data_IF_569922073213
#
_entry.id   IF_569922073213
#
_cell.length_a   1.000
_cell.length_b   1.000
_cell.length_c   1.000
_cell.angle_alpha   90.00
_cell.angle_beta   90.00
_cell.angle_gamma   90.00
#
_symmetry.space_group_name_H-M   'P 1'
#
loop_
_entity.id
_entity.type
_entity.pdbx_description
1 polymer ?
#
# COMPACT_ATOMS: atom_id res chain seq x y z
N UNK A 1 12.64 -6.36 -16.17
CA UNK A 1 13.39 -6.57 -14.94
C UNK A 1 14.58 -6.58 -14.76
N UNK A 2 15.56 -5.62 -14.20
CA UNK A 2 17.02 -5.61 -13.84
C UNK A 2 17.01 -5.66 -13.05
N UNK A 3 16.64 -6.18 -11.70
CA UNK A 3 16.73 -6.66 -10.90
C UNK A 3 15.64 -7.90 -10.61
N UNK A 4 15.60 -9.03 -10.88
CA UNK A 4 14.63 -10.47 -10.75
C UNK A 4 14.95 -10.59 -9.22
N UNK A 5 15.92 -10.45 -8.55
CA UNK A 5 15.94 -10.51 -6.80
C UNK A 5 15.17 -9.49 -5.99
N UNK A 6 14.57 -8.61 -6.90
CA UNK A 6 13.68 -7.36 -6.24
C UNK A 6 14.34 -6.74 -4.99
N UNK A 7 15.59 -6.71 -4.68
CA UNK A 7 16.69 -6.13 -3.44
C UNK A 7 15.98 -4.62 -3.33
N UNK A 8 15.74 -4.21 -4.47
CA UNK A 8 16.11 -2.53 -4.65
C UNK A 8 14.81 -2.51 -4.88
N UNK A 9 13.86 -2.68 -4.82
CA UNK A 9 12.58 -2.14 -5.78
C UNK A 9 11.40 -1.64 -4.13
N UNK A 10 10.65 -0.68 -4.82
CA UNK A 10 10.24 0.08 -3.86
C UNK A 10 9.20 -0.62 -3.27
N UNK A 11 8.84 -1.29 -3.81
CA UNK A 11 7.18 -2.54 -3.32
C UNK A 11 7.59 -3.42 -2.41
N UNK A 12 8.59 -4.50 -2.47
CA UNK A 12 8.94 -5.41 -1.35
C UNK A 12 9.89 -4.61 -0.66
N UNK A 13 10.29 -3.66 -0.30
CA UNK A 13 10.99 -2.99 0.67
C UNK A 13 10.27 -2.42 1.49
N UNK A 14 8.70 -1.85 1.29
CA UNK A 14 7.77 -1.10 1.96
C UNK A 14 7.48 -1.95 3.34
N UNK A 15 6.97 -1.22 3.75
CA UNK A 15 5.59 -1.43 4.94
C UNK A 15 4.91 -2.47 4.87
N UNK A 16 4.17 -2.41 3.38
CA UNK A 16 3.28 -3.02 3.26
C UNK A 16 1.53 -2.80 3.54
N UNK A 17 1.90 -1.63 4.35
CA UNK A 17 0.53 -0.86 5.04
C UNK A 17 -0.49 -0.99 3.80
N UNK A 18 -2.03 -1.46 4.21
CA UNK A 18 -3.25 -1.69 2.99
C UNK A 18 -4.24 -0.90 4.04
N UNK A 19 -4.91 0.27 2.86
CA UNK A 19 -5.83 1.25 4.05
C UNK A 19 -6.53 2.06 2.89
N UNK A 20 -8.06 2.33 3.95
CA UNK A 20 -8.97 3.17 3.13
C UNK A 20 -8.94 4.80 3.22
N UNK A 21 -7.93 4.98 4.32
CA UNK A 21 -8.22 6.15 4.79
C UNK A 21 -7.62 7.06 3.60
N UNK A 22 -8.48 7.63 2.90
CA UNK A 22 -7.27 8.40 1.74
C UNK A 22 -8.17 9.79 1.82
N UNK A 23 -7.65 10.82 1.46
CA UNK A 23 -8.84 11.86 1.24
C UNK A 23 -9.56 11.89 -0.44
N UNK A 24 -9.29 11.40 -1.25
CA UNK A 24 -10.00 11.28 -2.63
C UNK A 24 -10.77 9.73 -2.88
N UNK A 25 -11.90 9.85 -3.51
CA UNK A 25 -12.28 9.15 -3.10
C UNK A 25 -12.22 7.88 -4.25
N UNK A 26 -11.27 8.13 -5.12
CA UNK A 26 -10.87 6.77 -5.62
C UNK A 26 -9.82 6.17 -5.11
N UNK A 27 -9.34 7.09 -4.55
CA UNK A 27 -8.14 6.32 -3.41
C UNK A 27 -9.09 5.82 -2.33
N UNK A 28 -9.87 5.99 -1.83
CA UNK A 28 -10.70 5.07 -1.07
C UNK A 28 -11.35 3.39 -1.40
N UNK A 29 -12.18 4.01 -2.56
CA UNK A 29 -12.57 2.75 -3.91
C UNK A 29 -11.64 1.93 -3.89
N UNK A 30 -10.29 2.48 -4.70
CA UNK A 30 -8.98 1.11 -4.81
C UNK A 30 -8.77 0.57 -3.39
N UNK A 31 -8.53 1.45 -2.27
CA UNK A 31 -8.32 0.49 -1.00
C UNK A 31 -9.58 -0.47 -0.62
N UNK A 32 -10.77 -0.25 -0.93
CA UNK A 32 -11.73 -1.57 -0.96
C UNK A 32 -11.73 -2.35 -1.79
N UNK A 33 -11.02 -2.11 -2.91
CA UNK A 33 -10.93 -2.96 -4.09
C UNK A 33 -9.99 -3.87 -3.63
N UNK A 34 -8.75 -3.21 -3.18
CA UNK A 34 -7.18 -3.97 -2.59
C UNK A 34 -7.77 -5.05 -1.75
N UNK A 35 -8.22 -4.47 -0.83
CA UNK A 35 -8.90 -5.09 0.50
C UNK A 35 -9.22 -7.00 -0.08
N UNK A 36 -10.24 -6.35 -0.79
CA UNK A 36 -11.20 -7.49 -1.04
C UNK A 36 -10.04 -8.90 -1.94
N UNK A 37 -9.26 -8.03 -3.12
CA UNK A 37 -8.44 -8.64 -3.69
C UNK A 37 -7.58 -9.27 -2.81
N UNK A 38 -7.11 -8.80 -1.81
CA UNK A 38 -5.80 -9.40 -0.81
C UNK A 38 -6.24 -10.68 0.01
N UNK A 39 -7.74 -10.34 0.67
CA UNK A 39 -8.30 -11.59 1.34
C UNK A 39 -8.58 -13.12 0.43
N UNK A 40 -8.94 -12.32 -1.16
CA UNK A 40 -8.83 -13.68 -2.08
C UNK A 40 -7.66 -14.32 -2.22
N UNK A 41 -6.62 -13.67 -2.26
CA UNK A 41 -5.26 -14.49 -2.74
C UNK A 41 -5.13 -15.65 -3.03
N UNK A 42 -5.40 -16.39 -1.93
CA UNK A 42 -5.44 -17.96 -1.72
C UNK A 42 -6.35 -18.57 -2.88
N UNK A 43 -7.13 -18.00 -3.46
CA UNK A 43 -7.96 -18.48 -4.84
C UNK A 43 -7.54 -17.98 -6.03
N UNK A 44 -7.78 -16.40 -5.84
CA UNK A 44 -6.98 -15.92 -7.23
C UNK A 44 -5.99 -15.91 -7.85
N UNK A 45 -4.35 -15.99 -7.04
CA UNK A 45 -3.11 -16.32 -7.46
C UNK A 45 -2.56 -17.73 -7.25
N UNK A 46 -3.84 -18.54 -7.00
CA UNK A 46 -3.17 -20.12 -6.73
C UNK A 46 -3.01 -20.48 -8.13
N UNK A 47 -1.39 -21.33 -7.82
CA UNK A 47 -1.07 -22.11 -9.39
C UNK A 47 -0.38 -23.35 -9.19
N UNK A 48 0.05 -24.22 -10.01
CA UNK A 48 0.36 -25.36 -9.81
C UNK A 48 1.70 -25.39 -9.04
N UNK A 49 2.47 -24.33 -9.24
CA UNK A 49 3.81 -23.93 -8.30
C UNK A 49 3.77 -23.44 -6.84
N UNK A 50 2.64 -22.52 -6.69
CA UNK A 50 1.68 -22.40 -5.82
C UNK A 50 0.80 -22.01 -5.61
N UNK A 51 0.28 -23.99 -4.90
CA UNK A 51 -1.09 -24.02 -4.50
C UNK A 51 -1.44 -23.70 -3.45
N UNK A 52 -0.74 -22.80 -2.43
CA UNK A 52 -1.18 -21.81 -0.93
C UNK A 52 -0.68 -20.40 -1.57
N UNK A 53 -0.55 -19.54 -2.38
CA UNK A 53 -0.67 -18.61 -2.05
C UNK A 53 -1.23 -17.17 -1.21
N UNK A 54 0.07 -16.54 -0.33
CA UNK A 54 -0.27 -15.63 0.59
C UNK A 54 0.26 -14.63 0.60
N UNK A 55 -0.21 -13.61 1.31
CA UNK A 55 0.25 -12.41 0.82
C UNK A 55 0.51 -12.07 2.80
N UNK A 56 0.57 -12.95 3.57
CA UNK A 56 1.08 -13.31 5.56
C UNK A 56 -0.12 -11.87 5.78
N UNK A 57 -1.79 -11.43 5.85
CA UNK A 57 -2.33 -10.52 5.65
C UNK A 57 -2.14 -10.12 7.42
N UNK A 58 -1.92 -9.37 7.84
CA UNK A 58 -2.43 -9.09 9.45
C UNK A 58 -3.31 -7.96 9.61
N UNK A 59 -4.46 -7.94 10.14
CA UNK A 59 -5.42 -7.30 9.74
C UNK A 59 -5.53 -6.35 11.16
N UNK A 60 -4.66 -5.44 11.70
CA UNK A 60 -4.92 -5.14 12.78
C UNK A 60 -5.52 -3.56 12.88
N UNK A 61 -6.03 -3.21 11.56
CA UNK A 61 -6.63 -1.61 11.28
C UNK A 61 -5.31 -0.19 10.91
N UNK A 62 -5.88 0.57 11.20
CA UNK A 62 -5.01 1.86 10.86
C UNK A 62 -5.27 2.94 11.68
N UNK A 63 -4.83 3.72 12.62
CA UNK A 63 -4.51 4.64 13.11
C UNK A 63 -4.11 5.84 12.16
N UNK A 64 -4.59 7.50 11.78
CA UNK A 64 -3.94 8.18 11.63
C UNK A 64 -4.57 9.21 12.84
N UNK A 65 -3.42 10.03 12.65
CA UNK A 65 -3.47 11.10 14.03
C UNK A 65 -2.94 12.57 13.23
N UNK A 66 -3.74 13.21 13.73
CA UNK A 66 -3.53 15.02 12.77
C UNK A 66 -3.34 15.97 13.99
N UNK A 67 -2.79 16.77 13.55
CA UNK A 67 -2.62 18.27 14.43
C UNK A 67 -3.35 18.92 14.12
N UNK A 68 -3.83 20.17 14.57
CA UNK A 68 -4.86 21.48 14.29
C UNK A 68 -4.61 21.44 12.42
N UNK A 69 -3.06 21.65 12.09
CA UNK A 69 -2.93 22.58 11.25
C UNK A 69 -3.51 21.44 9.97
N UNK A 70 -4.10 19.80 9.75
CA UNK A 70 -4.60 19.12 9.42
C UNK A 70 -6.16 19.00 9.57
N UNK A 71 -7.09 19.23 10.71
CA UNK A 71 -8.02 18.57 11.14
C UNK A 71 -9.11 19.16 10.33
N UNK A 72 -9.35 20.36 9.55
CA UNK A 72 -9.87 20.84 8.96
C UNK A 72 -10.03 19.82 7.36
N UNK A 73 -8.89 19.53 6.73
CA UNK A 73 -9.06 18.68 5.91
C UNK A 73 -9.46 17.48 5.90
N UNK A 74 -8.92 16.66 7.12
CA UNK A 74 -9.85 15.07 7.99
C UNK A 74 -10.99 15.28 7.93
N UNK A 75 -11.27 16.21 8.72
CA UNK A 75 -13.45 16.82 8.76
C UNK A 75 -13.84 16.52 7.59
N UNK A 76 -13.44 16.83 6.53
CA UNK A 76 -13.95 16.61 5.11
C UNK A 76 -13.43 15.79 4.21
N UNK A 77 -12.60 14.86 4.78
CA UNK A 77 -12.41 13.82 4.18
C UNK A 77 -13.52 12.24 4.54
N UNK A 78 -13.73 13.06 6.03
CA UNK A 78 -14.87 11.98 6.63
C UNK A 78 -16.04 11.77 5.99
N UNK A 79 -16.31 12.82 4.94
CA UNK A 79 -17.76 12.87 4.43
C UNK A 79 -17.58 11.77 3.02
N UNK A 80 -16.01 11.85 2.88
CA UNK A 80 -15.95 11.03 1.56
C UNK A 80 -15.82 9.69 2.04
N UNK A 81 -15.59 9.25 3.23
CA UNK A 81 -15.26 8.28 4.16
C UNK A 81 -16.54 7.47 3.91
N UNK A 82 -17.61 8.32 4.77
CA UNK A 82 -18.76 8.23 5.02
C UNK A 82 -19.70 7.72 3.77
N UNK A 83 -19.43 8.68 2.59
CA UNK A 83 -20.14 7.77 1.38
C UNK A 83 -19.69 7.08 0.18
N UNK A 84 -18.22 6.67 0.78
CA UNK A 84 -17.76 5.36 0.38
C UNK A 84 -17.75 4.12 1.28
N UNK A 85 -18.68 4.20 2.63
CA UNK A 85 -18.49 3.41 3.29
C UNK A 85 -16.98 2.58 3.87
N UNK A 86 -16.54 3.42 4.11
CA UNK A 86 -14.93 2.89 4.38
C UNK A 86 -14.97 2.71 6.18
N UNK A 87 -15.76 2.48 6.97
CA UNK A 87 -15.73 2.12 8.34
C UNK A 87 -14.79 3.21 9.04
N UNK A 88 -14.57 3.96 8.81
CA UNK A 88 -13.53 5.18 9.74
C UNK A 88 -14.45 5.48 10.36
N UNK A 89 -13.68 5.15 11.54
CA UNK A 89 -14.25 5.88 12.93
C UNK A 89 -13.32 7.24 13.26
N UNK A 90 -14.34 8.88 13.65
CA UNK A 90 -13.40 9.68 14.14
C UNK A 90 -13.03 9.60 15.54
N UNK A 91 -12.42 10.01 15.95
CA UNK A 91 -11.82 10.30 17.60
C UNK A 91 -11.23 11.70 17.56
N UNK A 92 -11.70 12.84 18.93
CA UNK A 92 -11.39 13.36 19.03
C UNK A 92 -10.02 13.41 19.88
N UNK A 93 -9.11 14.55 19.46
CA UNK A 93 -7.86 14.03 20.13
C UNK A 93 -7.62 13.94 21.74
N UNK A 94 -8.28 14.96 22.14
CA UNK A 94 -8.90 14.90 24.05
C UNK A 94 -9.50 13.50 24.45
N UNK A 95 -9.66 12.42 23.75
CA UNK A 95 -10.37 10.96 23.69
C UNK A 95 -9.50 9.88 23.61
N UNK A 96 -8.42 10.35 22.78
CA UNK A 96 -7.26 9.13 22.31
C UNK A 96 -6.81 8.26 23.28
N UNK A 97 -6.44 8.58 24.40
CA UNK A 97 -5.67 7.67 25.51
C UNK A 97 -7.11 6.75 26.05
N UNK A 98 -8.64 6.93 26.00
CA UNK A 98 -9.63 6.50 26.00
C UNK A 98 -9.26 4.89 25.13
N UNK A 99 -9.02 5.14 23.91
CA UNK A 99 -9.24 4.12 22.75
C UNK A 99 -7.68 3.86 22.57
N UNK A 100 -6.43 4.29 22.85
CA UNK A 100 -5.32 4.30 22.79
C UNK A 100 -4.50 4.69 23.85
N UNK A 101 -4.38 3.94 25.29
CA UNK A 101 -3.57 4.50 26.08
C UNK A 101 -2.03 4.52 26.54
N UNK A 102 -1.58 4.26 25.55
CA UNK A 102 -0.36 3.93 25.56
C UNK A 102 -0.12 5.21 24.45
N UNK A 103 -0.52 5.78 24.18
CA UNK A 103 -0.23 6.99 22.63
C UNK A 103 -0.37 8.30 23.43
N UNK A 104 0.77 9.25 22.97
CA UNK A 104 0.79 10.19 23.62
C UNK A 104 -0.15 11.12 22.96
N UNK A 105 -0.79 11.76 22.95
CA UNK A 105 -1.70 13.12 22.73
C UNK A 105 -1.35 14.25 22.44
N UNK A 106 -0.71 14.45 22.98
CA UNK A 106 -0.27 15.86 22.96
C UNK A 106 0.16 16.44 21.10
N UNK A 107 -0.86 17.50 21.13
CA UNK A 107 -0.79 18.51 19.94
C UNK A 107 -1.46 17.53 18.42
N UNK A 108 -2.25 16.33 18.97
CA UNK A 108 -3.59 15.87 18.30
C UNK A 108 -4.67 16.48 18.29
N UNK A 109 -5.19 17.06 17.51
CA UNK A 109 -6.51 17.53 16.98
C UNK A 109 -7.71 16.72 17.42
N UNK A 110 -7.35 15.63 15.92
CA UNK A 110 -8.05 14.52 15.70
C UNK A 110 -7.56 13.62 15.09
N UNK A 111 -8.34 12.34 15.67
CA UNK A 111 -7.77 10.96 14.83
C UNK A 111 -8.50 10.34 14.38
N UNK A 112 -7.96 8.88 13.29
CA UNK A 112 -9.29 8.78 12.80
C UNK A 112 -8.51 6.88 12.49
N UNK A 113 -9.80 5.96 12.68
CA UNK A 113 -9.23 4.64 13.11
C UNK A 113 -10.03 3.87 12.32
N UNK A 114 -9.62 2.56 11.59
CA UNK A 114 -10.99 1.52 11.12
C UNK A 114 -10.38 0.61 12.48
N UNK A 115 -11.66 -0.70 12.28
CA UNK A 115 -11.87 -1.62 13.11
C UNK A 115 -10.14 -2.83 12.36
N UNK A 116 -10.07 -3.75 13.11
CA UNK A 116 -8.92 -4.58 12.75
C UNK A 116 -9.50 -5.93 11.40
N UNK A 117 -10.25 -5.81 11.21
CA UNK A 117 -10.57 -6.44 9.72
C UNK A 117 -10.58 -6.02 8.26
N UNK A 118 -10.70 -4.40 8.54
CA UNK A 118 -10.75 -3.80 7.14
C UNK A 118 -8.99 -2.83 6.42
N UNK A 119 -8.42 -2.83 7.48
CA UNK A 119 -6.62 -2.49 7.19
C UNK A 119 -5.45 -3.05 7.69
N UNK A 120 -4.51 -2.82 7.19
CA UNK A 120 -3.40 -3.56 8.45
C UNK A 120 -2.15 -3.55 7.38
N UNK A 121 -1.44 -4.45 7.65
CA UNK A 121 -0.12 -5.32 6.71
C UNK A 121 -0.27 -6.19 6.10
N UNK A 122 0.29 -6.17 4.95
CA UNK A 122 0.90 -7.45 3.91
C UNK A 122 2.21 -7.71 4.31
N UNK A 123 2.97 -8.85 3.66
CA UNK A 123 4.21 -9.54 3.24
C UNK A 123 4.29 -8.84 2.01
N UNK A 124 4.85 -7.45 1.47
CA UNK A 124 5.26 -6.99 0.00
C UNK A 124 5.91 -8.20 -0.80
N UNK A 125 6.87 -8.50 0.11
CA UNK A 125 7.28 -9.64 -1.15
C UNK A 125 6.71 -11.33 -1.42
N UNK A 126 5.76 -11.50 -0.37
CA UNK A 126 5.14 -13.13 -0.34
C UNK A 126 3.52 -12.11 -1.80
N UNK A 127 3.47 -11.56 -1.91
CA UNK A 127 2.55 -10.68 -2.09
C UNK A 127 3.33 -10.54 -4.15
N UNK A 128 4.05 -10.00 -4.04
CA UNK A 128 4.59 -10.32 -5.09
C UNK A 128 5.00 -11.48 -6.25
N UNK A 129 5.27 -12.47 -5.05
CA UNK A 129 5.63 -13.37 -6.00
C UNK A 129 4.57 -14.01 -6.19
N UNK A 130 3.69 -13.70 -5.46
CA UNK A 130 2.27 -14.30 -5.59
C UNK A 130 2.09 -13.85 -7.04
N UNK A 131 2.08 -13.41 -7.16
CA UNK A 131 1.23 -12.01 -8.65
C UNK A 131 2.04 -12.41 -9.69
N UNK A 132 3.25 -12.50 -9.27
CA UNK A 132 4.10 -12.74 -10.30
C UNK A 132 3.94 -14.47 -10.70
N UNK A 133 4.29 -15.02 -10.27
CA UNK A 133 4.08 -16.70 -10.12
C UNK A 133 2.28 -17.39 -11.17
N UNK A 134 1.02 -16.31 -10.78
CA UNK A 134 0.38 -16.07 -11.35
C UNK A 134 -0.13 -15.45 -13.16
N UNK A 135 1.14 -14.75 -12.93
CA UNK A 135 1.57 -13.89 -14.27
C UNK A 135 2.08 -14.72 -15.31
N UNK A 136 2.84 -15.21 -14.58
CA UNK A 136 3.91 -16.35 -15.79
C UNK A 136 2.85 -17.30 -15.79
N UNK A 137 2.15 -18.29 -14.94
CA UNK A 137 1.24 -19.51 -15.44
C UNK A 137 0.17 -18.98 -16.56
N UNK A 138 0.25 -18.05 -16.50
CA UNK A 138 -1.14 -17.01 -17.96
C UNK A 138 0.08 -16.39 -18.94
N UNK A 139 0.50 -17.10 -18.96
CA UNK A 139 1.74 -16.85 -20.13
C UNK A 139 2.29 -15.56 -20.63
N UNK A 140 2.93 -14.65 -19.28
CA UNK A 140 3.62 -13.17 -19.11
C UNK A 140 5.31 -13.92 -18.86
N UNK A 141 5.85 -13.81 -20.03
CA UNK A 141 7.64 -13.23 -19.82
C UNK A 141 8.08 -12.98 -19.51
N UNK A 142 9.23 -13.32 -18.37
CA UNK A 142 10.05 -11.91 -17.71
C UNK A 142 11.53 -12.31 -18.02
N UNK A 143 11.59 -11.35 -18.89
CA UNK A 143 12.54 -10.74 -19.09
C UNK A 143 13.83 -10.14 -18.31
N UNK A 144 15.06 -10.79 -18.21
CA UNK A 144 16.08 -10.03 -17.27
C UNK A 144 16.20 -8.68 -18.14
N UNK A 145 16.46 -7.79 -17.51
CA UNK A 145 17.33 -6.56 -18.76
C UNK A 145 16.83 -4.82 -17.98
N UNK A 146 17.37 -4.22 -18.50
CA UNK A 146 17.46 -3.00 -18.55
C UNK A 146 17.24 -2.02 -19.45
N UNK A 147 15.97 -1.74 -19.54
CA UNK A 147 15.47 -0.76 -20.52
C UNK A 147 15.97 0.33 -20.70
N UNK A 148 16.44 0.91 -21.41
CA UNK A 148 17.56 2.42 -21.72
C UNK A 148 16.44 3.52 -22.59
N UNK A 149 15.79 2.80 -23.08
CA UNK A 149 14.96 3.47 -24.27
C UNK A 149 13.84 2.65 -24.88
N UNK A 150 12.67 3.33 -24.99
CA UNK A 150 11.29 2.77 -25.64
C UNK A 150 11.30 2.20 -27.01
N UNK A 151 12.04 2.83 -27.37
CA UNK A 151 12.53 2.45 -28.98
C UNK A 151 13.44 0.80 -28.92
N UNK A 152 13.96 0.16 -27.87
CA UNK A 152 14.32 -1.00 -27.55
C UNK A 152 13.42 -1.96 -27.88
N UNK A 153 12.05 -1.70 -27.80
CA UNK A 153 10.99 -2.62 -26.86
C UNK A 153 10.14 -2.53 -28.26
N UNK A 154 10.15 -4.33 -29.06
CA UNK A 154 9.51 -4.20 -30.10
C UNK A 154 7.97 -4.85 -29.40
N UNK A 155 6.94 -3.80 -29.72
CA UNK A 155 5.41 -4.29 -28.77
C UNK A 155 4.61 -2.89 -29.40
N UNK A 156 3.06 -3.30 -29.37
CA UNK A 156 1.58 -2.54 -29.87
C UNK A 156 1.65 -1.28 -28.58
N UNK A 157 1.98 -2.16 -27.12
CA UNK A 157 1.34 -0.57 -26.24
C UNK A 157 2.44 -1.31 -25.71
N UNK A 158 3.13 0.17 -24.99
CA UNK A 158 4.23 0.00 -23.77
C UNK A 158 3.42 0.48 -22.50
N UNK A 159 3.71 -0.33 -21.50
CA UNK A 159 3.29 0.24 -19.86
C UNK A 159 4.56 0.38 -19.39
N UNK A 160 4.94 1.56 -18.98
CA UNK A 160 5.70 1.75 -17.48
C UNK A 160 5.42 1.60 -16.31
N UNK A 161 6.09 0.98 -15.90
CA UNK A 161 6.01 0.54 -14.26
C UNK A 161 6.99 0.57 -13.60
N UNK A 162 8.44 1.60 -14.26
CA UNK A 162 9.38 1.39 -13.40
C UNK A 162 9.02 2.58 -12.30
N UNK A 163 8.33 2.55 -11.66
CA UNK A 163 8.24 3.48 -10.22
C UNK A 163 8.93 4.54 -10.30
N UNK A 164 10.05 5.12 -9.46
CA UNK A 164 10.52 6.31 -9.15
C UNK A 164 12.06 6.26 -10.27
N UNK A 165 12.48 5.12 -11.87
CA UNK A 165 13.22 5.38 -12.58
C UNK A 165 11.88 5.77 -13.93
N UNK A 166 10.73 6.07 -14.18
CA UNK A 166 10.04 6.47 -14.70
C UNK A 166 10.58 7.75 -15.61
N UNK A 167 10.85 8.75 -15.21
CA UNK A 167 11.11 9.49 -15.63
C UNK A 167 12.65 9.11 -15.91
N UNK A 168 13.60 8.85 -16.23
CA UNK A 168 14.67 7.97 -17.37
C UNK A 168 14.27 7.70 -18.58
N UNK A 169 12.95 7.08 -18.57
CA UNK A 169 12.34 6.56 -19.80
C UNK A 169 11.22 7.90 -20.27
N UNK A 170 10.88 8.81 -19.20
CA UNK A 170 9.66 9.31 -20.24
C UNK A 170 9.94 10.90 -19.06
N UNK A 171 10.42 11.43 -19.83
CA UNK A 171 11.04 12.95 -19.07
C UNK A 171 10.19 13.70 -18.57
N UNK A 172 8.80 13.88 -19.51
CA UNK A 172 7.96 15.15 -19.36
C UNK A 172 6.66 14.29 -18.19
N UNK A 173 6.86 13.40 -17.25
CA UNK A 173 6.59 12.98 -16.17
C UNK A 173 7.15 13.42 -15.23
N UNK A 174 6.40 14.39 -13.99
CA UNK A 174 6.82 14.84 -12.67
C UNK A 174 7.21 13.88 -11.70
N UNK A 175 7.82 12.72 -11.65
CA UNK A 175 8.33 12.07 -10.53
C UNK A 175 9.34 12.24 -10.18
N UNK A 176 10.15 12.01 -8.89
CA UNK A 176 10.78 12.09 -8.09
C UNK A 176 11.22 11.65 -7.23
N UNK A 177 12.27 10.73 -7.15
CA UNK A 177 12.50 9.50 -6.50
C UNK A 177 13.07 10.53 -5.48
N UNK A 178 12.49 9.68 -4.09
CA UNK A 178 12.48 10.27 -2.56
C UNK A 178 12.94 8.98 -1.90
N UNK A 179 13.87 9.25 -1.00
CA UNK A 179 14.65 7.89 0.00
C UNK A 179 13.76 8.18 1.10
N UNK A 180 13.42 6.81 1.36
CA UNK A 180 12.30 7.16 2.31
C UNK A 180 13.49 6.06 3.14
N UNK A 181 13.29 5.93 4.51
CA UNK A 181 14.31 4.89 5.71
C UNK A 181 13.26 4.68 6.14
N UNK A 182 12.68 3.23 6.58
CA UNK A 182 12.28 2.32 7.49
C UNK A 182 13.18 1.96 8.21
N UNK A 183 12.81 2.06 9.84
CA UNK A 183 13.39 1.54 10.67
C UNK A 183 12.63 0.07 11.81
N UNK A 184 13.29 -0.45 12.15
CA UNK A 184 13.37 -1.62 12.65
C UNK A 184 13.17 -1.57 13.92
N UNK A 185 12.45 -1.17 15.18
CA UNK A 185 12.94 -0.96 16.24
C UNK A 185 12.33 -1.99 17.67
N UNK A 186 13.17 -2.60 18.19
CA UNK A 186 12.96 -3.86 19.23
C UNK A 186 12.20 -2.70 20.31
N UNK A 187 11.20 -2.35 21.13
CA UNK A 187 10.18 -2.04 21.78
C UNK A 187 10.65 -3.50 23.29
N UNK A 188 11.12 -2.71 23.83
CA UNK A 188 10.60 -3.45 25.62
C UNK A 188 9.10 -3.78 25.99
N UNK A 189 9.04 -5.27 26.34
CA UNK A 189 7.56 -5.47 26.62
C UNK A 189 7.22 -4.58 27.96
N UNK A 190 6.25 -3.85 27.88
CA UNK A 190 5.77 -3.18 28.78
C UNK A 190 4.90 -4.16 29.82
#
# INVERSE_FOLDING_TARGET
>A
ERDPTYKSASFPLSLGGFRRQFFQTENILLGKFAREFIFQIPELLKTEKNPNPTASMVPNGYLLMFGPEHADEQYRALENHKACDAGTKNIKGSDLDKFFPYINKEGIETATFTDNKSEGWIDPFLFHTALKSKAIEQGAEFVKGEVKSLLEINAKTIVSAAGCWTKELLKDIPVEPQKHTVFRVKCPKH
#
